data_IF_770745071184
#
_entry.id   IF_770745071184
#
_cell.length_a   1.000
_cell.length_b   1.000
_cell.length_c   1.000
_cell.angle_alpha   90.00
_cell.angle_beta   90.00
_cell.angle_gamma   90.00
#
_symmetry.space_group_name_H-M   'P 1'
#
loop_
_entity.id
_entity.type
_entity.pdbx_description
1 polymer ?
#
# COMPACT_ATOMS: atom_id res chain seq x y z
N UNK A 1 -3.68 -3.81 14.58
CA UNK A 1 -3.32 -5.52 14.40
C UNK A 1 -2.46 -5.91 15.70
N UNK A 2 -2.93 -7.30 15.36
CA UNK A 2 -1.94 -7.95 16.70
C UNK A 2 -0.80 -7.65 16.16
N UNK A 3 0.38 -7.39 17.02
CA UNK A 3 1.48 -7.11 16.49
C UNK A 3 2.71 -8.30 15.78
N UNK A 4 2.34 -9.25 16.16
CA UNK A 4 2.80 -10.59 15.91
C UNK A 4 2.66 -10.60 14.61
N UNK A 5 1.38 -10.47 13.95
CA UNK A 5 0.90 -10.73 12.40
C UNK A 5 1.35 -9.50 11.52
N UNK A 6 1.56 -8.61 11.87
CA UNK A 6 2.20 -7.16 11.20
C UNK A 6 3.59 -7.51 10.86
N UNK A 7 4.16 -8.38 11.97
CA UNK A 7 5.76 -8.70 11.98
C UNK A 7 6.19 -9.84 10.93
N UNK A 8 5.00 -10.99 10.97
CA UNK A 8 4.99 -11.87 10.14
C UNK A 8 5.09 -11.70 8.62
N UNK A 9 3.96 -10.72 8.15
CA UNK A 9 4.05 -9.33 7.30
C UNK A 9 5.01 -9.12 6.86
N UNK A 10 5.45 -8.38 7.51
CA UNK A 10 7.21 -7.80 7.07
C UNK A 10 7.93 -8.59 7.10
N UNK A 11 8.32 -9.77 7.72
CA UNK A 11 9.31 -10.82 7.26
C UNK A 11 8.60 -11.37 5.92
N UNK A 12 7.78 -11.96 5.53
CA UNK A 12 7.36 -12.35 4.06
C UNK A 12 7.62 -11.62 3.24
N UNK A 13 7.14 -9.82 3.57
CA UNK A 13 8.24 -8.74 2.21
C UNK A 13 8.92 -8.55 2.24
N UNK A 14 10.06 -8.58 3.00
CA UNK A 14 11.36 -7.44 3.12
C UNK A 14 12.24 -8.81 3.46
N UNK A 15 12.32 -10.07 3.25
CA UNK A 15 13.01 -11.38 3.62
C UNK A 15 14.44 -10.99 2.40
N UNK A 16 14.23 -10.32 1.56
CA UNK A 16 15.25 -10.31 0.48
C UNK A 16 15.70 -8.68 0.16
N UNK A 17 15.08 -7.92 0.88
CA UNK A 17 15.85 -6.59 1.09
C UNK A 17 17.07 -5.89 1.78
N UNK A 18 17.89 -5.54 1.51
CA UNK A 18 19.13 -5.22 1.31
C UNK A 18 19.44 -3.85 1.89
N UNK A 19 18.39 -3.03 1.86
CA UNK A 19 18.81 -1.68 3.08
C UNK A 19 16.97 -1.35 3.16
N UNK A 20 16.85 -0.46 4.13
CA UNK A 20 15.47 0.32 5.04
C UNK A 20 14.88 1.00 3.25
N UNK A 21 15.95 1.83 3.11
CA UNK A 21 14.81 2.52 1.62
C UNK A 21 13.99 1.70 0.63
N UNK A 22 14.90 0.85 0.06
CA UNK A 22 14.10 -0.35 -0.32
C UNK A 22 12.93 -1.27 0.20
N UNK A 23 13.63 -1.79 1.69
CA UNK A 23 12.00 -2.31 2.29
C UNK A 23 11.18 -1.23 2.45
N UNK A 24 10.67 -0.19 2.54
CA UNK A 24 9.82 0.81 2.26
C UNK A 24 8.97 1.32 1.08
N UNK A 25 9.97 0.58 0.05
CA UNK A 25 9.58 1.31 -1.38
C UNK A 25 8.56 -0.25 -1.63
N UNK A 26 9.49 -1.11 -1.24
CA UNK A 26 8.74 -2.84 -1.62
C UNK A 26 7.50 -3.32 -0.87
N UNK A 27 7.10 -2.38 0.43
CA UNK A 27 6.03 -2.57 1.28
C UNK A 27 4.94 -1.71 0.26
N UNK A 28 5.24 -1.06 -0.07
CA UNK A 28 4.56 0.70 -0.66
C UNK A 28 3.77 -0.36 -1.98
N UNK A 29 4.81 -0.91 -3.01
CA UNK A 29 4.74 -1.54 -3.89
C UNK A 29 3.52 -2.46 -3.83
N UNK A 30 4.05 -3.62 -2.60
CA UNK A 30 3.15 -4.47 -2.24
C UNK A 30 1.89 -4.11 -2.11
N UNK A 31 1.39 -3.10 -1.32
CA UNK A 31 -0.04 -2.74 -0.84
C UNK A 31 -0.78 -1.63 -2.21
N UNK A 32 -0.07 -0.86 -2.73
CA UNK A 32 -0.19 -0.59 -4.59
C UNK A 32 -0.77 -1.27 -5.35
N UNK A 33 -0.25 -2.82 -5.18
CA UNK A 33 -0.92 -3.61 -6.12
C UNK A 33 -2.20 -4.43 -5.35
N UNK A 34 -1.92 -4.61 -4.56
CA UNK A 34 -3.51 -5.46 -3.59
C UNK A 34 -4.40 -5.17 -5.05
N UNK A 35 -5.52 -5.86 -5.46
CA UNK A 35 -6.55 -5.16 -6.31
C UNK A 35 -7.85 -4.05 -5.58
N UNK A 36 -8.13 -3.49 -6.27
CA UNK A 36 -8.95 -2.84 -5.74
C UNK A 36 -10.27 -3.74 -5.44
N UNK A 37 -11.41 -3.80 -4.13
CA UNK A 37 -12.63 -4.01 -4.10
C UNK A 37 -13.18 -4.17 -2.33
N UNK A 38 -14.62 -4.40 -2.48
CA UNK A 38 -15.16 -4.61 -1.18
C UNK A 38 -15.05 -6.17 -0.34
N UNK A 39 -14.30 -5.99 0.40
CA UNK A 39 -14.47 -6.90 1.64
C UNK A 39 -14.81 -7.14 2.88
N UNK A 40 -15.54 -6.01 2.85
CA UNK A 40 -16.77 -5.96 4.08
C UNK A 40 -15.79 -5.81 5.33
N UNK A 41 -14.39 -5.42 5.24
CA UNK A 41 -13.80 -5.25 6.32
C UNK A 41 -12.82 -3.83 6.26
N UNK A 42 -12.11 -3.20 6.65
CA UNK A 42 -11.11 -2.52 6.72
C UNK A 42 -10.03 -2.62 7.32
N UNK A 43 -10.36 -4.12 8.19
CA UNK A 43 -8.88 -4.39 8.85
C UNK A 43 -7.87 -4.80 8.07
N UNK A 44 -6.18 -4.23 8.32
CA UNK A 44 -5.31 -4.38 7.80
C UNK A 44 -5.04 -6.51 7.72
N UNK A 45 -5.59 -6.69 8.41
CA UNK A 45 -5.06 -8.21 8.84
C UNK A 45 -5.90 -9.21 7.31
N UNK A 46 -6.88 -8.25 7.60
CA UNK A 46 -8.30 -8.97 6.27
C UNK A 46 -7.75 -8.31 5.18
N UNK A 47 -7.43 -7.35 4.45
CA UNK A 47 -7.17 -6.82 3.65
C UNK A 47 -5.68 -7.20 2.99
N UNK A 48 -5.12 -7.95 3.46
CA UNK A 48 -3.73 -8.53 3.60
C UNK A 48 -3.92 -10.17 2.93
N UNK A 49 -5.08 -10.58 4.24
CA UNK A 49 -5.05 -12.15 3.47
C UNK A 49 -6.11 -12.33 2.59
N UNK A 50 -6.91 -11.44 2.51
CA UNK A 50 -7.74 -11.58 1.47
C UNK A 50 -7.08 -10.48 -0.43
N UNK A 51 -5.82 -10.23 0.20
CA UNK A 51 -4.98 -9.63 -1.22
C UNK A 51 -6.25 -8.88 -1.92
N UNK A 52 -7.34 -8.32 -1.03
CA UNK A 52 -8.06 -6.96 -1.82
C UNK A 52 -8.53 -6.35 -0.78
N UNK A 53 -8.57 -5.18 -1.68
CA UNK A 53 -9.26 -3.78 -0.31
C UNK A 53 -9.47 -2.54 -1.30
N UNK A 54 -10.42 -1.66 -0.35
CA UNK A 54 -11.01 -0.45 -0.63
C UNK A 54 -9.59 0.72 -0.81
N UNK A 55 -9.59 1.80 -0.93
CA UNK A 55 -8.31 2.86 -0.69
C UNK A 55 -8.08 3.15 0.50
N UNK A 56 -9.18 3.04 1.36
CA UNK A 56 -8.84 3.20 3.12
C UNK A 56 -8.55 2.08 3.59
N UNK A 57 -8.86 0.62 3.19
CA UNK A 57 -8.16 -0.56 3.60
C UNK A 57 -7.10 -0.89 3.68
N UNK A 58 -6.80 -0.08 2.43
CA UNK A 58 -5.32 -0.72 1.95
C UNK A 58 -4.30 0.35 2.43
N UNK A 59 -4.68 1.77 2.75
CA UNK A 59 -3.49 2.76 3.27
C UNK A 59 -3.57 2.73 4.74
N UNK A 60 -4.94 1.97 5.81
CA UNK A 60 -4.46 1.44 7.04
C UNK A 60 -3.79 0.67 6.74
N UNK A 61 -3.61 -0.75 6.41
CA UNK A 61 -2.51 -1.96 5.95
C UNK A 61 -1.02 -0.59 6.07
N UNK A 62 -0.88 -0.31 4.81
CA UNK A 62 0.59 0.84 4.36
C UNK A 62 0.70 1.37 5.77
N UNK A 63 0.03 2.22 6.58
CA UNK A 63 0.05 2.82 8.18
C UNK A 63 0.41 1.89 9.01
N UNK A 64 -0.13 0.23 9.42
CA UNK A 64 0.31 -0.62 10.13
C UNK A 64 1.75 -0.85 10.04
N UNK A 65 1.76 -1.11 8.75
CA UNK A 65 3.14 -1.56 8.14
C UNK A 65 4.73 -1.15 8.61
N UNK A 66 4.12 0.18 8.26
CA UNK A 66 5.27 1.62 8.38
C UNK A 66 5.56 1.96 9.85
N UNK A 67 4.43 1.78 10.69
CA UNK A 67 4.29 1.91 11.90
C UNK A 67 5.03 1.14 12.83
N UNK A 68 5.17 -0.54 12.58
CA UNK A 68 5.76 -1.34 12.76
C UNK A 68 7.46 -0.87 12.75
N UNK A 69 7.42 -0.21 11.56
CA UNK A 69 9.15 -0.37 11.33
C UNK A 69 9.85 0.84 11.98
N UNK A 70 8.88 1.71 13.20
CA UNK A 70 9.33 2.65 13.87
C UNK A 70 9.28 3.96 12.92
N UNK A 71 8.67 3.93 12.28
CA UNK A 71 8.32 5.32 11.01
C UNK A 71 7.04 5.89 11.43
N UNK A 72 7.38 7.43 11.43
CA UNK A 72 6.28 7.95 11.89
C UNK A 72 5.34 8.47 10.58
N UNK A 73 3.75 7.94 10.95
CA UNK A 73 2.73 7.79 9.36
C UNK A 73 1.98 9.01 9.89
N UNK A 74 1.49 9.70 8.81
CA UNK A 74 0.30 10.69 9.03
C UNK A 74 -1.20 10.38 8.10
N UNK A 75 -1.97 10.27 8.45
CA UNK A 75 -2.97 10.13 7.13
C UNK A 75 -3.27 11.43 6.65
N UNK A 76 -3.69 11.12 5.26
CA UNK A 76 -4.10 11.85 4.41
C UNK A 76 -5.08 11.65 3.21
N UNK A 77 -6.28 12.82 3.56
CA UNK A 77 -7.46 12.19 2.85
C UNK A 77 -7.29 12.99 1.86
N UNK A 78 -7.19 13.04 0.55
CA UNK A 78 -7.28 13.54 -0.39
C UNK A 78 -8.65 13.48 -1.70
N UNK A 79 -9.41 14.33 -1.86
CA UNK A 79 -10.30 13.89 -2.83
C UNK A 79 -9.85 14.33 -4.44
N UNK A 80 -9.90 13.20 -5.68
CA UNK A 80 -9.73 13.51 -6.77
C UNK A 80 -10.51 13.67 -7.54
N UNK A 81 -11.01 14.00 -8.36
CA UNK A 81 -12.04 14.24 -9.61
C UNK A 81 -11.85 13.41 -10.70
N UNK A 82 -12.44 12.71 -11.12
CA UNK A 82 -11.79 11.55 -12.26
C UNK A 82 -12.27 12.65 -13.36
N UNK A 83 -12.48 13.44 -13.42
CA UNK A 83 -12.98 13.88 -14.84
C UNK A 83 -11.30 14.79 -15.02
N UNK A 84 -10.66 14.99 -14.13
CA UNK A 84 -9.07 15.92 -14.03
C UNK A 84 -7.78 14.59 -14.24
N UNK A 85 -8.26 13.54 -14.33
CA UNK A 85 -7.34 13.01 -14.85
C UNK A 85 -7.41 12.34 -16.50
N UNK A 86 -5.80 12.34 -16.70
CA UNK A 86 -5.93 11.78 -18.53
C UNK A 86 -6.19 10.58 -18.54
N UNK A 87 -7.12 10.85 -19.44
CA UNK A 87 -7.97 9.42 -20.07
C UNK A 87 -6.86 8.75 -20.88
N UNK A 88 -7.02 7.08 -20.73
CA UNK A 88 -6.30 6.34 -21.93
C UNK A 88 -4.55 6.58 -21.72
N UNK A 89 -4.41 7.17 -20.25
CA UNK A 89 -2.45 7.01 -19.66
C UNK A 89 -2.54 5.89 -18.92
N UNK A 90 -1.48 5.00 -19.67
CA UNK A 90 -1.05 3.39 -18.32
C UNK A 90 -0.02 4.29 -17.56
N UNK A 91 -0.28 4.58 -16.45
CA UNK A 91 0.85 5.08 -15.72
C UNK A 91 2.30 4.41 -15.21
N UNK A 92 1.91 3.08 -15.68
CA UNK A 92 3.07 1.94 -15.69
C UNK A 92 3.87 2.31 -17.20
N UNK A 93 3.38 2.62 -17.93
CA UNK A 93 4.39 3.49 -19.08
C UNK A 93 4.20 5.07 -19.34
N UNK A 94 4.49 5.57 -18.52
CA UNK A 94 4.15 7.23 -18.80
C UNK A 94 5.65 7.66 -19.54
N UNK A 95 4.56 7.89 -20.74
CA UNK A 95 5.48 8.42 -21.82
C UNK A 95 6.40 9.30 -21.43
N UNK A 96 7.77 9.64 -22.48
CA UNK A 96 8.71 10.49 -21.94
C UNK A 96 8.49 11.73 -21.58
N UNK A 97 7.67 12.46 -23.09
CA UNK A 97 7.06 13.64 -22.80
C UNK A 97 6.34 13.86 -21.52
N UNK A 98 6.19 13.48 -20.94
CA UNK A 98 5.73 13.36 -19.66
C UNK A 98 6.22 13.31 -18.27
N UNK A 99 7.29 12.94 -18.28
CA UNK A 99 8.56 12.62 -17.50
C UNK A 99 9.24 14.41 -16.93
#
# INVERSE_FOLDING_TARGET
MRQEITTKILKELTSECENNERTLIRIFERVRDIPYGIINSRNPEDVYRKNKGTCSGKHLLLKELYLTLGMRVKDVICFHLNEELPRNIDYRTIPEELQ
#
